data_IF_673806387053
#
_entry.id   IF_673806387053
#
_cell.length_a   1.000
_cell.length_b   1.000
_cell.length_c   1.000
_cell.angle_alpha   90.00
_cell.angle_beta   90.00
_cell.angle_gamma   90.00
#
_symmetry.space_group_name_H-M   'P 1'
#
loop_
_entity.id
_entity.type
_entity.pdbx_description
1 polymer ?
#
# COMPACT_ATOMS: atom_id res chain seq x y z
N UNK A 1 -2.85 -11.70 1.79
CA UNK A 1 -4.18 -10.98 2.50
C UNK A 1 -3.62 -10.65 4.37
N UNK A 2 -3.83 -9.39 4.38
CA UNK A 2 -3.51 -8.83 5.63
C UNK A 2 -4.37 -8.40 6.76
N UNK A 3 -4.24 -8.65 7.78
CA UNK A 3 -5.44 -7.89 8.39
C UNK A 3 -4.68 -7.10 9.69
N UNK A 4 -4.93 -5.71 9.97
CA UNK A 4 -4.10 -4.93 11.00
C UNK A 4 -5.34 -5.38 12.39
N UNK A 5 -6.52 -5.24 11.93
CA UNK A 5 -7.58 -5.27 13.41
C UNK A 5 -8.29 -3.91 13.83
N UNK A 6 -8.08 -3.72 15.29
CA UNK A 6 -8.07 -2.35 15.54
C UNK A 6 -7.10 -1.55 16.16
N UNK A 7 -7.19 -0.60 15.76
CA UNK A 7 -5.74 0.74 16.09
C UNK A 7 -5.23 1.00 14.82
N UNK A 8 -4.02 1.56 15.32
CA UNK A 8 -3.40 2.27 14.45
C UNK A 8 -2.21 1.04 13.99
N UNK A 9 -2.46 0.71 12.56
CA UNK A 9 -1.76 -0.82 12.38
C UNK A 9 -0.72 -0.12 11.12
N UNK A 10 0.46 -1.39 11.35
CA UNK A 10 1.58 -0.48 9.83
C UNK A 10 1.72 -1.78 9.53
N UNK A 11 1.33 -1.53 7.78
CA UNK A 11 1.64 -2.80 6.89
C UNK A 11 3.20 -2.82 6.14
N UNK A 12 4.20 -3.03 6.74
CA UNK A 12 5.37 -3.18 6.06
C UNK A 12 6.12 -3.90 5.03
N UNK A 13 6.36 -3.45 3.95
CA UNK A 13 6.80 -3.88 2.60
C UNK A 13 8.60 -3.10 2.20
N UNK A 14 9.67 -4.22 2.97
CA UNK A 14 11.14 -4.16 2.70
C UNK A 14 11.39 -3.87 1.10
N UNK A 15 10.40 -4.99 0.31
CA UNK A 15 11.45 -5.54 -0.89
C UNK A 15 10.08 -4.57 -1.94
N UNK A 16 10.33 -4.72 -3.05
CA UNK A 16 9.35 -4.65 -4.45
C UNK A 16 8.86 -6.07 -4.82
N UNK A 17 9.52 -7.20 -4.83
CA UNK A 17 9.22 -8.11 -4.79
C UNK A 17 7.71 -8.93 -3.07
N UNK A 18 7.88 -7.99 -2.27
CA UNK A 18 7.00 -8.41 -1.23
C UNK A 18 5.76 -8.28 -1.48
N UNK A 19 5.04 -7.77 -2.56
CA UNK A 19 4.04 -7.79 -3.08
C UNK A 19 3.88 -7.66 -4.49
N UNK A 20 3.64 -8.36 -5.64
CA UNK A 20 3.72 -8.25 -6.76
C UNK A 20 2.64 -8.34 -7.47
N UNK A 21 2.14 -7.54 -8.67
CA UNK A 21 1.23 -7.70 -9.97
C UNK A 21 0.46 -9.34 -10.27
N UNK A 22 1.63 -10.04 -9.78
CA UNK A 22 0.95 -11.31 -10.28
C UNK A 22 0.71 -12.02 -8.78
N UNK A 23 1.30 -11.54 -7.67
CA UNK A 23 1.18 -12.42 -6.64
C UNK A 23 0.81 -10.82 -5.26
N UNK A 24 -0.54 -10.16 -5.57
CA UNK A 24 -0.61 -8.98 -5.29
C UNK A 24 -1.16 -9.45 -3.92
N UNK A 25 -0.67 -9.18 -2.73
CA UNK A 25 -0.87 -8.80 -0.51
C UNK A 25 -2.29 -7.29 -1.25
N UNK A 26 -3.27 -8.25 -0.58
CA UNK A 26 -4.19 -7.81 -0.30
C UNK A 26 -4.61 -6.91 1.62
N UNK A 27 -5.03 -5.91 1.55
CA UNK A 27 -4.99 -5.78 3.02
C UNK A 27 -6.19 -5.46 3.05
N UNK A 28 -6.76 -6.11 3.75
CA UNK A 28 -8.35 -6.09 4.11
C UNK A 28 -9.35 -5.41 5.04
N UNK A 29 -8.74 -4.46 5.90
CA UNK A 29 -9.21 -3.99 6.53
C UNK A 29 -8.31 -2.37 7.36
N UNK A 30 -8.10 -1.88 6.11
CA UNK A 30 -7.19 -0.77 6.10
C UNK A 30 -8.30 0.41 6.79
N UNK A 31 -7.57 1.26 7.67
CA UNK A 31 -8.60 2.24 7.97
C UNK A 31 -7.53 3.64 7.79
N UNK A 32 -7.86 4.80 8.24
CA UNK A 32 -7.54 6.22 8.07
C UNK A 32 -5.97 6.21 9.29
N UNK A 33 -6.19 5.16 10.38
CA UNK A 33 -4.94 5.72 11.52
C UNK A 33 -4.02 4.07 10.89
N UNK A 34 -4.04 3.65 10.12
CA UNK A 34 -3.25 2.88 9.14
C UNK A 34 -2.37 3.14 8.38
N UNK A 35 -0.77 2.39 7.99
CA UNK A 35 -0.31 3.43 7.57
C UNK A 35 0.63 2.09 6.35
N UNK A 36 1.23 2.46 5.51
CA UNK A 36 2.40 1.54 4.89
C UNK A 36 3.61 2.12 4.66
N UNK A 37 4.52 1.05 5.28
CA UNK A 37 5.51 1.38 5.61
C UNK A 37 6.77 0.86 4.20
N UNK A 38 6.82 2.05 3.35
CA UNK A 38 7.88 1.99 1.91
C UNK A 38 9.30 2.48 2.63
N UNK A 39 9.31 2.31 3.57
CA UNK A 39 10.97 3.43 3.98
C UNK A 39 11.99 2.46 3.69
N UNK A 40 12.41 1.17 3.36
CA UNK A 40 13.26 0.88 2.83
C UNK A 40 13.40 1.07 1.14
N UNK A 41 12.01 1.60 0.59
CA UNK A 41 12.73 1.20 -1.16
C UNK A 41 13.29 2.20 -1.69
N UNK A 42 12.95 3.06 -0.30
CA UNK A 42 14.27 4.74 -1.13
C UNK A 42 13.07 5.61 -2.20
N UNK A 43 11.83 5.74 -1.80
CA UNK A 43 10.88 6.04 -2.57
C UNK A 43 10.41 7.62 -2.00
N UNK A 44 9.72 8.35 -3.10
CA UNK A 44 8.94 9.48 -2.64
C UNK A 44 7.87 9.56 -3.02
N UNK A 45 6.43 10.27 -2.46
CA UNK A 45 5.33 10.02 -3.02
C UNK A 45 4.70 9.92 -3.56
N UNK A 46 5.20 10.75 -4.86
CA UNK A 46 5.55 10.82 -6.36
C UNK A 46 5.56 10.03 -7.07
N UNK A 47 6.65 9.09 -6.70
CA UNK A 47 6.76 7.95 -7.30
C UNK A 47 5.46 6.68 -6.96
N UNK A 48 4.13 7.04 -6.28
CA UNK A 48 3.17 6.28 -6.26
C UNK A 48 2.23 6.44 -7.49
N UNK A 49 1.61 5.43 -8.01
CA UNK A 49 0.51 5.39 -8.90
C UNK A 49 -0.17 4.90 -7.77
N UNK A 50 -1.82 5.21 -8.03
CA UNK A 50 -2.96 4.68 -7.51
C UNK A 50 -4.18 4.60 -8.31
N UNK A 51 -4.70 3.06 -8.61
CA UNK A 51 -5.64 2.71 -9.47
C UNK A 51 -6.61 2.41 -8.70
N UNK A 52 -7.89 2.70 -9.30
CA UNK A 52 -9.03 2.86 -8.47
C UNK A 52 -10.00 1.77 -8.83
N UNK A 53 -10.61 0.40 -8.47
CA UNK A 53 -11.50 -0.49 -8.61
C UNK A 53 -12.98 -0.08 -7.99
N UNK A 54 -14.19 -1.22 -8.41
CA UNK A 54 -14.96 -0.72 -8.14
C UNK A 54 -15.17 -1.26 -6.27
N UNK A 55 -14.34 -2.11 -5.72
CA UNK A 55 -14.26 -2.18 -4.59
C UNK A 55 -12.47 -2.32 -4.19
N UNK A 56 -11.70 -1.75 -4.78
CA UNK A 56 -10.80 -2.10 -4.14
C UNK A 56 -9.88 -0.66 -4.81
N UNK A 57 -8.48 -0.03 -4.25
CA UNK A 57 -7.31 0.52 -4.45
C UNK A 57 -5.78 0.00 -4.67
N UNK A 58 -5.80 0.03 -5.72
CA UNK A 58 -3.91 -0.62 -5.87
C UNK A 58 -3.20 0.48 -5.81
N UNK A 59 -2.08 0.13 -4.66
CA UNK A 59 -0.93 1.18 -5.04
C UNK A 59 0.06 0.36 -5.26
N UNK A 60 0.62 1.33 -6.52
CA UNK A 60 1.92 0.79 -7.19
C UNK A 60 3.31 1.85 -7.13
N UNK A 61 3.96 1.25 -7.56
CA UNK A 61 5.35 2.30 -7.56
C UNK A 61 5.68 2.08 -8.97
N UNK A 62 5.73 3.49 -9.70
CA UNK A 62 6.00 3.91 -10.90
C UNK A 62 7.11 2.90 -11.18
N UNK A 63 7.26 2.14 -12.91
CA UNK A 63 8.31 1.77 -13.37
C UNK A 63 9.14 0.07 -12.62
N UNK A 64 7.93 -0.53 -12.01
CA UNK A 64 8.07 -1.04 -11.12
C UNK A 64 7.10 -2.18 -11.39
N UNK A 65 7.32 -3.61 -10.36
CA UNK A 65 6.35 -4.99 -10.41
C UNK A 65 5.67 -4.96 -9.21
N UNK A 66 5.70 -3.55 -7.99
CA UNK A 66 5.32 -3.87 -7.07
C UNK A 66 3.44 -2.74 -7.34
N UNK A 67 3.00 -4.18 -6.44
CA UNK A 67 1.26 -3.43 -6.25
C UNK A 67 1.15 -4.23 -5.04
N UNK A 68 -0.02 -3.42 -3.97
CA UNK A 68 -0.41 -3.98 -2.64
C UNK A 68 -1.91 -3.15 -3.25
N UNK A 69 -2.70 -4.66 -2.67
CA UNK A 69 -4.21 -3.69 -3.03
C UNK A 69 -4.55 -3.45 -1.71
N UNK A 70 -5.59 -2.43 -1.38
CA UNK A 70 -6.64 -2.13 -0.37
C UNK A 70 -7.96 -2.56 -0.53
N UNK A 71 -8.82 -3.36 -0.04
CA UNK A 71 -10.24 -3.54 0.39
C UNK A 71 -10.86 -2.32 0.16
N UNK A 72 -11.28 -1.74 -0.43
CA UNK A 72 -12.45 -0.65 -0.84
C UNK A 72 -11.85 0.59 -1.72
N UNK A 73 -12.34 1.62 -1.63
CA UNK A 73 -11.80 3.13 -2.57
C UNK A 73 -11.29 3.72 -1.14
N UNK A 74 -10.15 3.70 -1.40
CA UNK A 74 -9.28 4.81 -0.25
C UNK A 74 -8.80 6.33 -0.63
N UNK A 75 -9.08 7.73 -0.37
CA UNK A 75 -8.74 8.47 -0.28
C UNK A 75 -6.99 8.74 -0.08
N UNK A 76 -6.57 7.90 -0.35
CA UNK A 76 -4.74 7.99 0.13
C UNK A 76 -3.95 9.35 -0.30
N UNK A 77 -3.23 9.88 0.67
CA UNK A 77 -2.67 11.12 1.18
C UNK A 77 -1.26 10.92 1.44
N UNK A 78 -0.06 11.47 1.82
CA UNK A 78 1.62 11.35 1.85
C UNK A 78 1.11 10.68 3.59
N UNK A 79 -0.01 11.25 4.15
CA UNK A 79 0.18 11.02 5.62
C UNK A 79 -0.24 9.44 5.66
N UNK A 80 -0.77 8.66 4.80
CA UNK A 80 -1.14 7.51 5.05
C UNK A 80 0.41 6.35 4.92
N UNK A 81 1.39 6.83 4.83
CA UNK A 81 2.76 5.83 3.80
C UNK A 81 3.98 6.75 5.28
N UNK A 82 5.09 5.51 5.11
CA UNK A 82 5.94 5.92 6.00
C UNK A 82 7.41 5.77 4.46
N UNK A 83 8.01 6.74 4.41
CA UNK A 83 8.61 6.92 3.16
C UNK A 83 10.11 7.64 3.85
N UNK A 84 11.13 7.27 2.66
CA UNK A 84 12.37 7.79 2.98
C UNK A 84 12.71 9.51 3.19
#
# INVERSE_FOLDING_TARGET
MLFGGSGADIFYFGALSDSTLNEVDIIADFEAQDRIDLSQLHIAYEDLSFSFGQDYTDIQIEGTEFDVRLAGQHHLTQDHFHLA
#
